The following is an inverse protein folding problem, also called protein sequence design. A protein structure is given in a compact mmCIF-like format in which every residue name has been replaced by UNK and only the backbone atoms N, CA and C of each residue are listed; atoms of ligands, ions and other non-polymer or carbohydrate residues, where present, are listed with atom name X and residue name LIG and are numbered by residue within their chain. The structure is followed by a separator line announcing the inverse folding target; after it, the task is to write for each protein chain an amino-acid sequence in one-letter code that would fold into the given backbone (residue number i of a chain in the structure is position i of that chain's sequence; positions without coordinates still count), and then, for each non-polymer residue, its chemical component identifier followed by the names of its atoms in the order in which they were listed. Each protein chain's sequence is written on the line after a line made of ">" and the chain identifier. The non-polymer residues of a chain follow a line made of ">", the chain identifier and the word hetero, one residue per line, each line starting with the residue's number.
data_IF_148149418279
#
_entry.id   IF_148149418279
#
_cell.length_a   1.000
_cell.length_b   1.000
_cell.length_c   1.000
_cell.angle_alpha   90.00
_cell.angle_beta   90.00
_cell.angle_gamma   90.00
#
_symmetry.space_group_name_H-M   'P 1'
#
loop_
_entity.id
_entity.type
_entity.pdbx_description
1 polymer ?
#
# COMPACT_ATOMS: atom_id res chain seq x y z
N UNK A 1 25.04 -1.16 1.40
CA UNK A 1 23.91 -0.66 1.16
C UNK A 1 23.98 0.71 1.27
N UNK A 2 23.10 1.48 -0.07
CA UNK A 2 23.54 2.83 -0.62
C UNK A 2 22.38 3.87 0.51
N UNK A 3 22.91 4.27 1.41
CA UNK A 3 21.63 4.63 2.98
C UNK A 3 20.78 5.93 1.53
N UNK A 4 21.51 6.57 0.82
CA UNK A 4 21.07 8.21 0.08
C UNK A 4 19.69 7.28 -0.05
N UNK A 5 19.72 6.44 -0.68
CA UNK A 5 18.77 5.47 -1.77
C UNK A 5 16.97 5.39 -0.39
N UNK A 6 17.86 4.74 0.72
CA UNK A 6 16.92 4.76 1.52
C UNK A 6 16.27 6.00 2.29
N UNK A 7 17.27 6.77 2.72
CA UNK A 7 16.42 8.29 3.03
C UNK A 7 15.95 9.16 2.13
N UNK A 8 16.18 8.68 0.48
CA UNK A 8 15.41 9.65 -0.58
C UNK A 8 14.02 8.39 -0.66
N UNK A 9 14.19 7.45 -0.08
CA UNK A 9 12.50 6.53 -0.36
C UNK A 9 11.67 7.34 1.15
N UNK A 10 12.69 7.15 2.30
CA UNK A 10 11.48 7.73 3.61
C UNK A 10 10.75 8.61 3.04
N UNK A 11 11.90 10.05 2.90
CA UNK A 11 11.66 11.28 2.28
C UNK A 11 10.39 11.53 1.38
N UNK A 12 10.21 10.28 0.56
CA UNK A 12 9.54 10.71 -0.44
C UNK A 12 7.75 10.31 -0.34
N UNK A 13 7.72 9.28 1.28
CA UNK A 13 6.55 9.45 2.16
C UNK A 13 6.19 10.68 2.69
N UNK A 14 7.46 11.08 3.20
CA UNK A 14 6.80 12.69 3.66
C UNK A 14 6.61 13.52 3.11
N UNK A 15 6.76 13.62 1.83
CA UNK A 15 6.41 14.50 0.90
C UNK A 15 5.72 15.39 1.48
N UNK A 16 5.12 16.44 2.05
CA UNK A 16 3.85 17.36 1.94
C UNK A 16 3.67 17.14 0.48
N UNK A 17 2.51 16.69 0.09
CA UNK A 17 1.26 16.82 -1.34
C UNK A 17 0.72 18.15 -0.74
N UNK A 18 1.61 19.39 -1.82
CA UNK A 18 0.58 20.87 -1.65
C UNK A 18 -0.28 20.57 -1.17
N UNK A 19 -0.88 21.11 -0.25
CA UNK A 19 -2.45 20.86 0.32
C UNK A 19 -2.85 21.89 -0.59
N UNK A 20 -4.16 21.62 -1.94
CA UNK A 20 -5.26 22.24 -2.13
C UNK A 20 -5.99 22.01 -0.60
N UNK A 21 -6.70 23.33 0.60
CA UNK A 21 -7.10 23.13 0.94
C UNK A 21 -8.56 22.66 0.90
N UNK A 22 -8.67 21.03 1.07
CA UNK A 22 -9.90 20.41 1.22
C UNK A 22 -10.22 19.97 2.15
N UNK A 23 -10.94 20.82 2.75
CA UNK A 23 -11.31 20.27 5.12
C UNK A 23 -11.16 18.78 5.28
N UNK A 24 -10.12 18.66 6.45
CA UNK A 24 -10.33 17.01 6.95
C UNK A 24 -11.52 17.12 7.23
N UNK A 25 -11.95 16.03 7.06
CA UNK A 25 -13.61 15.30 7.49
C UNK A 25 -12.88 15.49 9.06
N UNK A 26 -14.38 15.76 9.51
CA UNK A 26 -14.36 15.75 11.12
C UNK A 26 -14.26 14.90 11.88
N UNK A 27 -15.04 13.53 11.33
CA UNK A 27 -15.46 12.41 12.07
C UNK A 27 -14.42 11.22 11.80
N UNK A 28 -13.80 10.54 12.61
CA UNK A 28 -13.21 9.06 13.18
C UNK A 28 -12.81 8.06 11.74
N UNK A 29 -13.81 8.49 10.50
CA UNK A 29 -13.86 7.53 9.17
C UNK A 29 -13.70 8.53 7.84
N UNK A 30 -12.47 9.08 8.10
CA UNK A 30 -12.19 9.86 7.04
C UNK A 30 -11.94 9.19 6.03
N UNK A 31 -10.57 7.95 5.72
CA UNK A 31 -10.53 7.06 5.14
C UNK A 31 -11.52 6.34 4.39
N UNK A 32 -12.91 5.88 5.05
CA UNK A 32 -13.78 5.70 4.57
C UNK A 32 -14.26 6.62 3.18
N UNK A 33 -14.15 7.91 3.61
CA UNK A 33 -14.52 8.76 2.40
C UNK A 33 -13.34 8.95 1.77
N UNK A 34 -12.16 8.52 1.64
CA UNK A 34 -11.14 8.47 0.66
C UNK A 34 -11.23 7.32 -0.23
N UNK A 35 -11.71 6.15 0.16
CA UNK A 35 -11.58 4.94 -0.18
C UNK A 35 -13.24 4.72 -1.38
N UNK A 36 -14.20 5.25 -0.82
CA UNK A 36 -15.42 5.84 -1.83
C UNK A 36 -15.53 6.65 -2.67
N UNK A 37 -14.49 8.00 -2.55
CA UNK A 37 -14.12 8.58 -3.81
C UNK A 37 -13.31 8.13 -4.50
N UNK A 38 -12.09 7.14 -4.32
CA UNK A 38 -11.66 6.34 -5.23
C UNK A 38 -12.30 5.06 -5.86
N UNK A 39 -12.92 5.22 -4.94
CA UNK A 39 -14.26 3.49 -6.22
C UNK A 39 -15.00 4.58 -7.10
N UNK A 40 -15.48 5.84 -7.09
CA UNK A 40 -16.27 6.22 -8.14
C UNK A 40 -15.19 6.47 -9.26
N UNK A 41 -14.06 7.20 -9.18
CA UNK A 41 -13.29 7.36 -10.15
C UNK A 41 -12.45 6.00 -10.75
N UNK A 42 -12.53 4.89 -10.03
CA UNK A 42 -12.37 3.24 -10.44
C UNK A 42 -13.20 2.84 -11.52
N UNK A 43 -14.44 3.65 -11.26
CA UNK A 43 -15.62 3.19 -11.85
C UNK A 43 -16.33 4.09 -13.15
N UNK A 44 -15.48 5.30 -13.17
CA UNK A 44 -15.43 6.38 -14.00
C UNK A 44 -14.33 6.14 -14.86
N UNK A 45 -13.36 5.53 -14.59
CA UNK A 45 -12.10 4.63 -15.17
C UNK A 45 -12.65 3.75 -16.13
N UNK A 46 -13.08 3.04 -15.78
CA UNK A 46 -13.65 1.38 -16.67
C UNK A 46 -14.76 2.13 -17.82
N UNK A 47 -15.79 2.97 -17.24
CA UNK A 47 -16.94 3.31 -18.73
C UNK A 47 -15.93 4.15 -19.58
N UNK A 48 -14.76 4.99 -19.53
CA UNK A 48 -14.24 5.48 -19.99
C UNK A 48 -13.56 4.27 -21.05
N UNK A 49 -12.69 3.38 -20.41
CA UNK A 49 -12.09 2.23 -21.11
C UNK A 49 -12.92 1.88 -22.29
N UNK A 50 -14.12 1.31 -21.44
CA UNK A 50 -15.32 0.70 -22.68
C UNK A 50 -15.45 1.29 -23.54
N UNK A 51 -16.00 2.90 -23.64
CA UNK A 51 -15.96 3.60 -24.43
C UNK A 51 -14.97 3.56 -25.15
N UNK A 52 -13.69 3.72 -25.10
CA UNK A 52 -12.59 3.62 -26.10
C UNK A 52 -12.99 2.35 -26.70
N UNK A 53 -12.73 1.12 -26.01
CA UNK A 53 -12.42 -0.11 -27.46
C UNK A 53 -13.67 -0.36 -28.26
N UNK A 54 -15.34 0.72 -27.71
CA UNK A 54 -16.39 0.69 -28.42
C UNK A 54 -16.04 1.78 -29.74
N UNK A 55 -15.15 2.41 -29.22
CA UNK A 55 -15.05 3.31 -30.53
C UNK A 55 -13.73 3.07 -31.00
N UNK A 56 -12.77 2.40 -30.82
CA UNK A 56 -11.94 1.41 -31.37
C UNK A 56 -12.17 0.33 -32.63
N UNK A 57 -13.37 -0.64 -32.18
CA UNK A 57 -13.86 -1.20 -32.78
C UNK A 57 -14.63 -0.62 -34.01
N UNK A 58 -15.20 0.67 -33.82
CA UNK A 58 -15.79 1.19 -35.12
C UNK A 58 -14.70 2.06 -35.72
N UNK A 59 -13.53 2.09 -36.24
CA UNK A 59 -12.25 2.92 -36.92
C UNK A 59 -12.42 4.08 -36.56
N UNK A 60 -13.27 4.74 -35.11
CA UNK A 60 -12.90 6.46 -34.44
C UNK A 60 -11.32 5.98 -33.22
N UNK A 61 -10.04 5.93 -34.42
CA UNK A 61 -8.65 5.73 -33.72
C UNK A 61 -8.74 7.07 -32.83
N UNK A 62 -9.01 8.17 -33.44
CA UNK A 62 -8.43 9.31 -32.87
C UNK A 62 -9.78 9.60 -31.17
N UNK A 63 -10.77 9.10 -31.58
CA UNK A 63 -12.03 9.62 -30.55
C UNK A 63 -11.46 8.45 -29.32
N UNK A 64 -10.73 7.06 -29.85
CA UNK A 64 -10.44 5.87 -28.98
C UNK A 64 -9.30 6.83 -28.06
N UNK A 65 -8.37 7.02 -28.46
CA UNK A 65 -7.16 7.57 -28.23
C UNK A 65 -7.33 8.54 -26.63
N UNK A 66 -8.11 9.61 -27.33
CA UNK A 66 -8.77 10.42 -26.17
C UNK A 66 -9.43 10.11 -25.15
N UNK A 67 -10.78 9.02 -25.54
CA UNK A 67 -11.47 8.40 -23.91
C UNK A 67 -10.34 7.48 -23.42
N UNK A 68 -9.20 6.84 -24.18
CA UNK A 68 -7.95 6.29 -22.85
C UNK A 68 -7.60 6.92 -22.27
N UNK A 69 -6.89 8.00 -22.74
CA UNK A 69 -6.34 9.11 -21.78
C UNK A 69 -6.95 10.13 -20.53
N UNK A 70 -8.58 10.03 -20.98
CA UNK A 70 -9.19 9.97 -19.81
C UNK A 70 -9.24 9.27 -18.91
N UNK A 71 -9.61 7.95 -19.09
CA UNK A 71 -9.22 6.83 -18.57
C UNK A 71 -8.08 7.09 -17.40
N UNK A 72 -6.91 7.32 -18.04
CA UNK A 72 -5.90 7.44 -17.22
C UNK A 72 -5.95 8.24 -16.50
N UNK A 73 -6.22 9.45 -16.82
CA UNK A 73 -6.17 10.45 -15.94
C UNK A 73 -7.58 10.10 -14.29
N UNK A 74 -8.97 9.50 -14.53
CA UNK A 74 -9.52 8.83 -13.51
C UNK A 74 -8.73 7.88 -13.11
N UNK A 75 -7.75 7.16 -13.25
CA UNK A 75 -6.90 6.07 -12.94
C UNK A 75 -6.25 6.79 -11.43
N UNK A 76 -5.38 7.78 -12.05
CA UNK A 76 -4.51 8.31 -11.30
C UNK A 76 -5.16 8.83 -10.05
N UNK A 77 -6.24 9.82 -10.36
CA UNK A 77 -7.00 10.15 -9.70
C UNK A 77 -7.72 9.42 -8.46
N UNK A 78 -7.74 8.13 -8.73
CA UNK A 78 -8.37 6.97 -8.25
C UNK A 78 -7.08 6.64 -6.97
N UNK A 79 -5.94 6.61 -7.65
CA UNK A 79 -4.87 6.21 -7.08
C UNK A 79 -4.38 7.19 -6.11
N UNK A 80 -4.78 8.38 -6.11
CA UNK A 80 -4.30 9.70 -5.06
C UNK A 80 -5.26 8.97 -3.51
N UNK A 81 -5.98 9.63 -4.11
CA UNK A 81 -7.15 8.97 -3.17
C UNK A 81 -7.41 7.96 -2.49
N UNK A 82 -6.77 6.87 -2.89
CA UNK A 82 -6.55 5.37 -1.85
C UNK A 82 -5.16 5.59 -1.53
N UNK A 83 -4.13 6.37 -2.03
CA UNK A 83 -2.45 6.49 -1.44
C UNK A 83 -3.06 7.79 -0.32
N UNK A 84 -4.08 8.42 -0.30
CA UNK A 84 -4.65 9.15 1.27
C UNK A 84 -5.41 7.97 2.08
N UNK A 85 -6.35 7.43 1.93
CA UNK A 85 -6.67 6.62 2.50
C UNK A 85 -5.47 5.12 3.48
N UNK A 86 -4.87 5.11 2.90
CA UNK A 86 -3.53 4.28 3.28
C UNK A 86 -2.92 5.27 4.10
N UNK A 87 -2.59 6.18 4.11
CA UNK A 87 -1.88 6.96 4.48
C UNK A 87 -2.77 7.22 6.42
N UNK A 88 -4.23 7.84 5.91
CA UNK A 88 -4.74 8.24 7.13
C UNK A 88 -4.93 6.89 8.09
N UNK A 89 -5.32 5.78 6.98
CA UNK A 89 -5.62 4.19 8.47
C UNK A 89 -4.09 3.84 8.83
N UNK A 90 -2.83 4.30 7.97
CA UNK A 90 -1.50 3.49 8.77
C UNK A 90 -1.39 5.10 9.67
N UNK A 91 -1.63 6.07 9.98
CA UNK A 91 -1.37 6.96 11.14
C UNK A 91 -2.64 6.69 12.09
N UNK A 92 -3.73 6.52 12.27
CA UNK A 92 -4.49 5.79 13.02
C UNK A 92 -4.37 4.66 13.76
N UNK A 93 -3.96 3.58 12.88
CA UNK A 93 -3.73 2.23 13.37
C UNK A 93 -2.27 2.17 14.25
N UNK A 94 -1.36 2.83 13.61
CA UNK A 94 0.06 3.39 14.53
C UNK A 94 -0.06 4.15 15.69
N UNK A 95 -0.47 5.00 15.45
CA UNK A 95 -0.61 5.91 16.57
C UNK A 95 0.03 5.84 18.67
N UNK A 96 -0.84 4.73 18.40
CA UNK A 96 -0.15 4.34 19.50
C UNK A 96 0.48 3.20 20.11
N UNK A 97 0.98 2.83 18.85
CA UNK A 97 2.76 1.91 18.77
C UNK A 97 3.56 2.75 19.09
N UNK A 98 4.30 2.39 20.32
CA UNK A 98 5.42 3.66 20.80
C UNK A 98 6.48 2.70 20.48
N UNK A 99 6.46 1.49 20.39
CA UNK A 99 7.49 0.33 19.92
C UNK A 99 7.69 0.26 18.41
N UNK A 100 8.82 -0.25 17.86
CA UNK A 100 9.66 0.04 16.66
C UNK A 100 9.58 -1.90 15.88
N UNK A 101 8.97 -2.66 16.91
CA UNK A 101 9.17 -3.99 16.97
C UNK A 101 7.66 -4.36 16.79
N UNK A 102 6.66 -3.53 16.34
CA UNK A 102 5.20 -3.99 16.55
C UNK A 102 4.89 -2.59 15.06
N UNK A 103 4.09 -3.19 13.78
CA UNK A 103 3.50 -2.87 12.99
C UNK A 103 2.18 -3.14 12.63
N UNK A 104 1.54 -2.28 12.43
CA UNK A 104 -0.48 -2.47 12.41
C UNK A 104 -0.83 -2.34 10.62
N UNK A 105 -0.76 -3.26 9.59
CA UNK A 105 -1.52 -3.03 8.36
C UNK A 105 -2.73 -3.33 8.31
N UNK A 106 -3.53 -3.68 9.62
CA UNK A 106 -5.08 -4.15 8.95
C UNK A 106 -5.85 -2.84 8.72
N UNK A 107 -6.76 -3.14 7.65
CA UNK A 107 -7.50 -2.43 6.74
C UNK A 107 -6.40 -1.86 5.45
N UNK A 108 -5.50 -2.01 5.39
CA UNK A 108 -4.74 -1.33 4.17
C UNK A 108 -5.20 -2.67 2.59
N UNK A 109 -4.79 -1.66 1.71
CA UNK A 109 -5.09 -2.76 0.19
C UNK A 109 -3.40 -3.46 0.44
N UNK A 110 -3.98 -4.91 -0.23
CA UNK A 110 -2.49 -5.74 -0.09
C UNK A 110 -1.34 -4.82 -0.50
N UNK A 111 -1.14 -4.08 -1.70
CA UNK A 111 -0.30 -3.27 -2.33
C UNK A 111 0.72 -2.62 -1.16
N UNK A 112 -0.45 -1.67 -0.36
CA UNK A 112 -0.33 -0.33 0.26
C UNK A 112 0.18 -1.19 1.48
N UNK A 113 0.36 -2.16 2.17
CA UNK A 113 0.28 -3.16 3.30
C UNK A 113 1.88 -3.65 3.10
N UNK A 114 2.41 -3.99 1.81
CA UNK A 114 3.64 -4.68 1.47
C UNK A 114 4.54 -4.01 1.57
N UNK A 115 4.24 -2.90 0.94
CA UNK A 115 4.92 -1.71 0.52
C UNK A 115 5.41 -0.97 2.31
N UNK A 116 4.34 -0.90 2.83
CA UNK A 116 4.63 -0.06 4.69
C UNK A 116 5.84 -1.64 5.18
N UNK A 117 5.34 -2.56 5.12
CA UNK A 117 5.97 -3.78 5.76
C UNK A 117 7.08 -3.90 5.12
N UNK A 118 7.65 -3.69 3.66
CA UNK A 118 9.22 -3.87 3.20
C UNK A 118 10.24 -2.43 3.93
N UNK A 119 9.13 -1.25 3.84
CA UNK A 119 10.29 -0.09 4.62
C UNK A 119 10.06 -0.21 6.27
N UNK A 120 9.32 -0.82 6.57
CA UNK A 120 9.63 -0.97 8.53
C UNK A 120 10.40 -2.23 8.66
N UNK A 121 10.30 -3.45 7.88
CA UNK A 121 11.68 -4.32 7.64
C UNK A 121 12.98 -4.19 7.59
N UNK A 122 13.27 -2.66 6.55
CA UNK A 122 14.41 -2.10 6.30
C UNK A 122 15.11 -1.29 8.29
N UNK A 123 13.47 -0.86 8.34
CA UNK A 123 13.92 -0.06 9.62
C UNK A 123 14.78 -0.55 10.55
N UNK A 124 13.67 -1.88 10.98
CA UNK A 124 14.10 -3.08 11.98
C UNK A 124 15.86 -3.61 11.46
N UNK A 125 16.29 -3.57 10.65
CA UNK A 125 17.52 -4.14 10.14
C UNK A 125 18.68 -3.31 10.83
N UNK A 126 18.20 -1.85 10.46
CA UNK A 126 19.17 -0.79 11.38
C UNK A 126 18.87 -0.59 13.04
N UNK A 127 18.42 -2.10 13.59
CA UNK A 127 17.88 -2.03 15.03
C UNK A 127 18.48 -3.07 15.70
N UNK A 128 18.85 -2.95 16.72
CA UNK A 128 18.89 -4.27 17.29
C UNK A 128 17.84 -4.96 17.70
N UNK A 129 17.01 -5.11 16.91
CA UNK A 129 16.17 -6.05 17.18
C UNK A 129 15.91 -7.45 16.58
N UNK A 130 15.06 -8.55 17.17
CA UNK A 130 15.28 -9.68 16.44
C UNK A 130 14.02 -10.27 16.24
N UNK A 131 12.95 -9.77 16.40
CA UNK A 131 11.39 -9.94 16.01
C UNK A 131 10.88 -9.29 15.64
N UNK A 132 9.58 -9.16 14.40
CA UNK A 132 8.73 -8.00 14.30
C UNK A 132 7.52 -8.19 14.43
N UNK A 133 6.61 -8.02 15.24
CA UNK A 133 5.27 -7.79 14.97
C UNK A 133 4.61 -8.04 14.15
N UNK A 134 3.75 -7.78 13.12
CA UNK A 134 3.16 -7.41 12.52
C UNK A 134 1.30 -7.99 12.07
N UNK A 135 0.76 -7.29 12.67
CA UNK A 135 -1.08 -7.38 12.50
C UNK A 135 -1.37 -6.92 11.71
N UNK A 136 -1.76 -8.01 10.49
CA UNK A 136 -2.57 -8.12 9.52
C UNK A 136 -4.09 -7.93 9.17
N UNK A 137 -4.62 -8.15 10.76
CA UNK A 137 -6.23 -8.65 10.61
C UNK A 137 -6.92 -10.17 10.36
N UNK A 138 -7.96 -10.15 10.87
CA UNK A 138 -8.43 -11.66 10.27
C UNK A 138 -9.52 -11.87 9.35
N UNK A 139 -9.38 -10.65 8.59
CA UNK A 139 -9.88 -10.42 7.53
C UNK A 139 -11.59 -10.14 7.74
N UNK A 140 -12.53 -9.87 7.17
CA UNK A 140 -13.52 -9.26 6.98
C UNK A 140 -14.64 -10.87 7.24
N UNK A 141 -15.12 -11.05 7.81
CA UNK A 141 -16.39 -12.16 7.80
C UNK A 141 -16.80 -12.63 6.43
N UNK A 142 -16.58 -13.53 5.81
CA UNK A 142 -16.90 -13.85 4.26
C UNK A 142 -16.43 -14.37 3.03
N UNK A 143 -15.11 -12.56 2.79
CA UNK A 143 -15.04 -12.04 1.83
C UNK A 143 -13.13 -11.93 1.50
N UNK A 144 -12.74 -11.98 3.01
CA UNK A 144 -11.26 -11.15 2.84
C UNK A 144 -10.26 -12.09 3.40
N UNK A 145 -10.02 -14.07 3.57
CA UNK A 145 -9.48 -14.59 3.86
C UNK A 145 -7.85 -14.25 4.16
N UNK A 146 -7.81 -13.19 5.06
CA UNK A 146 -6.57 -12.74 5.17
C UNK A 146 -5.51 -12.72 4.62
N UNK A 147 -6.01 -11.83 3.48
CA UNK A 147 -5.21 -11.40 1.72
C UNK A 147 -4.00 -10.74 2.52
N UNK A 148 -3.95 -9.64 3.67
CA UNK A 148 -2.07 -9.34 4.13
C UNK A 148 -1.40 -10.15 4.90
N UNK A 149 -2.10 -10.74 5.16
CA UNK A 149 -1.39 -12.12 5.98
C UNK A 149 -0.50 -13.23 5.61
N UNK A 150 -1.44 -13.80 3.78
CA UNK A 150 -0.63 -14.66 3.14
C UNK A 150 0.29 -13.79 2.35
N UNK A 151 -0.16 -12.41 1.75
CA UNK A 151 1.10 -12.05 1.25
C UNK A 151 2.29 -12.02 1.87
N UNK A 152 2.30 -11.55 3.03
CA UNK A 152 3.10 -11.24 3.88
C UNK A 152 3.87 -12.59 4.25
N UNK A 153 3.31 -13.71 4.14
CA UNK A 153 3.62 -14.97 4.60
C UNK A 153 4.77 -15.47 3.36
N UNK A 154 4.02 -15.09 1.79
CA UNK A 154 4.98 -15.10 1.02
C UNK A 154 5.78 -14.05 0.98
N UNK A 155 5.96 -13.26 0.82
CA UNK A 155 7.09 -12.25 0.90
C UNK A 155 8.59 -13.22 2.41
N UNK A 156 8.06 -13.16 3.09
CA UNK A 156 8.86 -13.32 4.52
C UNK A 156 9.58 -14.84 3.81
N UNK A 157 8.80 -15.87 3.34
CA UNK A 157 9.41 -17.09 2.60
C UNK A 157 10.20 -16.90 1.86
N UNK A 158 9.51 -15.96 0.89
CA UNK A 158 10.92 -15.86 -0.18
C UNK A 158 11.89 -15.01 0.24
N UNK A 159 12.31 -14.12 0.66
CA UNK A 159 13.51 -13.65 1.66
C UNK A 159 13.78 -14.76 2.70
N UNK A 160 13.53 -15.74 3.03
CA UNK A 160 14.12 -16.78 4.20
C UNK A 160 13.69 -16.33 5.44
N UNK A 161 12.68 -15.38 5.53
CA UNK A 161 12.69 -14.61 7.28
C UNK A 161 11.91 -16.18 7.94
N UNK A 162 12.30 -16.38 8.85
CA UNK A 162 11.19 -17.12 10.11
C UNK A 162 10.22 -16.75 10.77
N UNK A 163 8.87 -17.39 10.58
CA UNK A 163 7.86 -16.90 11.12
C UNK A 163 7.10 -17.73 11.56
N UNK A 164 6.12 -17.23 12.73
CA UNK A 164 5.30 -18.13 12.95
C UNK A 164 3.54 -16.90 13.28
N UNK A 165 2.76 -18.05 13.08
CA UNK A 165 1.32 -17.06 13.94
C UNK A 165 1.58 -17.04 15.39
N UNK A 166 1.16 -15.77 15.78
CA UNK A 166 0.02 -14.95 17.16
C UNK A 166 -0.72 -15.48 17.68
N UNK A 167 -1.41 -15.22 16.28
CA UNK A 167 -3.17 -15.47 16.61
C UNK A 167 -3.84 -15.18 15.42
N UNK A 168 -5.17 -15.43 14.78
CA UNK A 168 -5.61 -14.94 13.47
C UNK A 168 -5.47 -14.54 13.17
N UNK A 169 -5.29 -13.01 13.28
CA UNK A 169 -4.87 -11.70 12.73
C UNK A 169 -3.35 -10.80 12.48
N UNK A 170 -2.62 -11.71 13.60
CA UNK A 170 -1.27 -11.48 14.09
C UNK A 170 0.07 -12.61 13.39
N UNK A 171 0.87 -12.09 12.83
CA UNK A 171 2.18 -12.49 12.96
C UNK A 171 3.61 -12.08 13.50
N UNK A 172 4.75 -13.09 13.45
CA UNK A 172 5.98 -12.61 14.04
C UNK A 172 7.02 -12.81 13.43
N UNK A 173 7.67 -12.29 13.06
CA UNK A 173 8.88 -12.50 11.85
C UNK A 173 10.01 -12.40 12.77
N UNK A 174 11.28 -13.14 12.35
CA UNK A 174 12.13 -13.44 13.22
C UNK A 174 13.19 -12.69 12.33
N UNK A 175 14.30 -11.60 12.76
CA UNK A 175 14.39 -10.80 12.02
C UNK A 175 16.22 -11.21 11.98
N UNK A 176 16.67 -11.66 12.96
CA UNK A 176 17.59 -12.59 12.78
C UNK A 176 19.17 -11.51 12.36
N UNK A 177 19.47 -10.43 12.75
CA UNK A 177 20.43 -9.57 12.09
C UNK A 177 20.83 -8.68 10.93
N UNK A 178 21.76 -8.17 10.65
CA UNK A 178 21.76 -7.68 9.94
C UNK A 178 22.02 -8.36 8.04
N UNK A 179 20.86 -8.35 7.33
CA UNK A 179 20.25 -8.76 6.56
C UNK A 179 20.11 -8.14 5.29
N UNK A 180 20.87 -8.49 3.90
CA UNK A 180 20.23 -7.82 2.82
C UNK A 180 18.96 -8.66 2.07
N UNK A 181 18.06 -7.83 1.90
CA UNK A 181 16.05 -8.58 1.26
C UNK A 181 16.57 -8.52 -0.05
N UNK A 182 15.73 -9.72 -0.81
CA UNK A 182 16.02 -9.55 -2.18
C UNK A 182 15.33 -8.82 -2.94
N UNK A 183 14.06 -8.27 -2.00
CA UNK A 183 13.26 -7.49 -2.51
C UNK A 183 14.23 -5.93 -3.02
N UNK A 184 15.15 -5.57 -2.09
CA UNK A 184 15.87 -4.38 -2.26
C UNK A 184 16.46 -4.04 -3.95
N UNK A 185 16.80 -5.62 -4.53
CA UNK A 185 17.16 -5.41 -5.75
C UNK A 185 16.45 -5.44 -7.06
N UNK A 186 15.23 -6.08 -7.29
CA UNK A 186 14.03 -5.65 -7.76
C UNK A 186 13.16 -5.00 -8.24
N UNK A 187 13.55 -3.82 -6.81
CA UNK A 187 12.69 -2.25 -7.48
C UNK A 187 13.15 -1.63 -8.22
N UNK A 188 14.74 -1.45 -8.90
CA UNK A 188 15.21 -0.89 -9.96
C UNK A 188 14.58 -0.91 -11.29
N UNK A 189 13.82 -1.79 -11.45
CA UNK A 189 13.21 -1.66 -12.79
C UNK A 189 11.53 -1.72 -12.95
N UNK A 190 11.49 -0.57 -12.54
CA UNK A 190 9.90 -0.47 -12.58
C UNK A 190 9.45 0.77 -12.24
N UNK A 191 10.15 1.58 -13.28
CA UNK A 191 9.23 3.46 -13.89
C UNK A 191 8.77 2.87 -14.76
#
# INVERSE_FOLDING_TARGET
>A
MDWKKVVKRLQSFNSPITSNNQEKPKNGNGYQEFRTVAGRHYDTMKTYYQKAAMAYSKGEKSYASYLAEEGKHYRELARMEDERASREIFEARNKHITNTVTIDLHGQHVKQAMRLLKVHMMICVCMPTTFLRVITGCGVEGTGKGKIKRAVAELVEKEGVEWHEENAGTIVLRLGGPREYRFLEHDSDSD
#
